data_IF_060686210117
#
_entry.id   IF_060686210117
#
_cell.length_a   1.000
_cell.length_b   1.000
_cell.length_c   1.000
_cell.angle_alpha   90.00
_cell.angle_beta   90.00
_cell.angle_gamma   90.00
#
_symmetry.space_group_name_H-M   'P 1'
#
loop_
_entity.id
_entity.type
_entity.pdbx_description
1 polymer ?
#
# COMPACT_ATOMS: atom_id res chain seq x y z
N UNK A 1 -66.77 -19.80 -31.22
CA UNK A 1 -66.82 -19.37 -30.10
C UNK A 1 -65.01 -19.90 -30.21
N UNK A 2 -64.10 -18.30 -30.03
CA UNK A 2 -62.77 -17.75 -30.16
C UNK A 2 -62.01 -18.28 -29.04
N UNK A 3 -61.19 -19.02 -28.93
CA UNK A 3 -60.36 -18.97 -27.99
C UNK A 3 -59.14 -18.47 -28.36
N UNK A 4 -59.22 -17.24 -28.18
CA UNK A 4 -58.16 -16.04 -28.22
C UNK A 4 -58.08 -15.14 -26.46
N UNK A 5 -57.53 -15.33 -25.79
CA UNK A 5 -55.74 -15.30 -25.42
C UNK A 5 -55.44 -15.06 -24.06
N UNK A 6 -54.70 -15.99 -24.60
CA UNK A 6 -53.93 -16.39 -22.96
C UNK A 6 -52.38 -16.64 -23.39
N UNK A 7 -51.96 -16.04 -24.22
CA UNK A 7 -50.68 -16.10 -24.90
C UNK A 7 -49.02 -14.97 -24.63
N UNK A 8 -49.56 -13.65 -24.45
CA UNK A 8 -48.99 -12.64 -23.99
C UNK A 8 -48.18 -12.68 -23.19
N UNK A 9 -48.48 -13.35 -21.69
CA UNK A 9 -48.44 -13.00 -20.67
C UNK A 9 -46.66 -13.90 -20.62
N UNK A 10 -47.16 -15.51 -20.94
CA UNK A 10 -45.67 -15.84 -20.46
C UNK A 10 -44.94 -15.72 -21.59
N UNK A 11 -44.69 -15.47 -22.05
CA UNK A 11 -43.51 -14.83 -23.75
C UNK A 11 -43.19 -13.99 -23.04
N UNK A 12 -43.77 -12.75 -21.97
CA UNK A 12 -43.36 -11.66 -21.54
C UNK A 12 -42.21 -12.03 -20.48
N UNK A 13 -43.10 -12.81 -19.65
CA UNK A 13 -42.20 -13.54 -18.83
C UNK A 13 -40.81 -14.16 -18.94
N UNK A 14 -41.09 -15.07 -20.10
CA UNK A 14 -39.40 -15.52 -20.46
C UNK A 14 -38.39 -14.78 -20.65
N UNK A 15 -39.15 -13.47 -21.78
CA UNK A 15 -38.09 -12.68 -22.33
C UNK A 15 -37.47 -12.12 -20.79
N UNK A 16 -38.78 -11.56 -19.87
CA UNK A 16 -37.85 -11.02 -18.75
C UNK A 16 -36.90 -11.41 -17.74
N UNK A 17 -37.19 -13.13 -17.98
CA UNK A 17 -36.26 -13.62 -17.31
C UNK A 17 -34.71 -13.88 -18.05
N UNK A 18 -34.91 -14.05 -18.94
CA UNK A 18 -33.53 -13.71 -19.77
C UNK A 18 -32.78 -12.86 -19.58
N UNK A 19 -33.44 -11.66 -19.76
CA UNK A 19 -32.87 -10.33 -19.51
C UNK A 19 -32.29 -9.64 -18.39
N UNK A 20 -33.51 -10.71 -17.10
CA UNK A 20 -32.49 -10.50 -16.09
C UNK A 20 -31.85 -11.37 -15.43
N UNK A 21 -31.32 -12.51 -16.21
CA UNK A 21 -29.88 -13.18 -16.27
C UNK A 21 -28.89 -12.77 -16.53
N UNK A 22 -29.29 -12.32 -18.11
CA UNK A 22 -27.62 -11.85 -18.49
C UNK A 22 -27.77 -10.74 -17.50
N UNK A 23 -28.16 -9.83 -17.18
CA UNK A 23 -27.53 -8.44 -16.41
C UNK A 23 -26.80 -9.16 -15.35
N UNK A 24 -27.96 -9.62 -14.44
CA UNK A 24 -26.79 -10.43 -13.61
C UNK A 24 -25.64 -11.41 -13.49
N UNK A 25 -25.46 -11.41 -15.04
CA UNK A 25 -24.29 -12.24 -15.50
C UNK A 25 -22.96 -11.40 -15.39
N UNK A 26 -23.50 -10.31 -16.24
CA UNK A 26 -22.89 -9.07 -16.85
C UNK A 26 -22.11 -8.52 -15.02
N UNK A 27 -23.45 -8.40 -14.26
CA UNK A 27 -23.32 -7.52 -13.13
C UNK A 27 -21.82 -8.61 -12.46
N UNK A 28 -21.93 -9.30 -12.28
CA UNK A 28 -21.15 -10.30 -11.63
C UNK A 28 -19.65 -10.53 -12.75
N UNK A 29 -19.30 -10.74 -13.98
CA UNK A 29 -18.58 -10.53 -14.41
C UNK A 29 -17.80 -8.93 -14.29
N UNK A 30 -18.74 -7.71 -14.20
CA UNK A 30 -17.58 -6.66 -13.82
C UNK A 30 -17.68 -6.50 -12.52
N UNK A 31 -18.32 -7.58 -11.34
CA UNK A 31 -17.86 -7.25 -10.08
C UNK A 31 -16.51 -8.27 -9.66
N UNK A 32 -15.93 -9.30 -10.60
CA UNK A 32 -14.94 -9.78 -10.13
C UNK A 32 -13.94 -9.48 -11.11
N UNK A 33 -14.11 -8.87 -12.15
CA UNK A 33 -13.07 -8.17 -13.23
C UNK A 33 -12.74 -6.81 -12.11
N UNK A 34 -13.35 -6.11 -11.73
CA UNK A 34 -13.16 -5.26 -10.43
C UNK A 34 -12.42 -5.17 -9.18
N UNK A 35 -13.03 -6.66 -8.63
CA UNK A 35 -11.61 -7.25 -7.61
C UNK A 35 -10.25 -8.09 -7.98
N UNK A 36 -10.32 -8.50 -9.63
CA UNK A 36 -9.32 -8.79 -9.95
C UNK A 36 -8.50 -7.76 -9.87
N UNK A 37 -8.32 -6.30 -10.81
CA UNK A 37 -8.42 -5.81 -10.87
C UNK A 37 -7.83 -4.74 -9.54
N UNK A 38 -8.27 -4.72 -8.32
CA UNK A 38 -8.35 -4.42 -7.41
C UNK A 38 -6.78 -5.08 -6.59
N UNK A 39 -6.94 -6.19 -6.99
CA UNK A 39 -5.93 -7.35 -6.44
C UNK A 39 -4.41 -6.68 -6.97
N UNK A 40 -4.51 -6.70 -8.33
CA UNK A 40 -3.27 -6.37 -9.28
C UNK A 40 -2.77 -5.23 -9.05
N UNK A 41 -3.63 -4.32 -8.61
CA UNK A 41 -3.43 -2.82 -7.69
C UNK A 41 -2.41 -2.76 -6.88
N UNK A 42 -3.09 -3.66 -5.84
CA UNK A 42 -2.73 -3.82 -4.51
C UNK A 42 -1.27 -4.64 -4.30
N UNK A 43 -0.90 -5.59 -5.52
CA UNK A 43 0.13 -6.35 -5.42
C UNK A 43 0.92 -5.61 -6.14
N UNK A 44 1.25 -4.80 -7.13
CA UNK A 44 2.73 -3.34 -7.65
C UNK A 44 2.45 -2.51 -6.23
N UNK A 45 1.68 -1.90 -5.68
CA UNK A 45 1.82 -1.16 -4.65
C UNK A 45 2.83 -1.34 -3.93
N UNK A 46 2.60 -2.58 -3.15
CA UNK A 46 3.23 -3.84 -2.41
C UNK A 46 4.49 -4.06 -3.01
N UNK A 47 5.44 -4.07 -3.57
CA UNK A 47 6.16 -4.68 -4.24
C UNK A 47 7.31 -3.01 -4.54
N UNK A 48 6.65 -1.95 -4.84
CA UNK A 48 6.92 -0.90 -5.31
C UNK A 48 7.17 -0.08 -3.76
N UNK A 49 6.12 -0.17 -3.17
CA UNK A 49 7.19 0.65 -1.52
C UNK A 49 7.39 -0.50 -0.77
N UNK A 50 7.57 -1.34 -0.68
CA UNK A 50 9.01 -2.77 -0.52
C UNK A 50 10.36 -2.22 -1.10
N UNK A 51 10.29 -2.12 -2.32
CA UNK A 51 11.79 -1.62 -2.82
C UNK A 51 12.33 -0.31 -2.55
N UNK A 52 10.74 1.06 -2.29
CA UNK A 52 11.20 1.84 -2.01
C UNK A 52 11.88 1.87 0.02
N UNK A 53 11.35 1.04 0.96
CA UNK A 53 11.79 0.72 2.08
C UNK A 53 13.33 0.26 1.99
N UNK A 54 13.58 -0.44 0.72
CA UNK A 54 14.57 -0.88 0.63
C UNK A 54 15.57 0.12 0.52
N UNK A 55 15.34 1.24 -0.43
CA UNK A 55 16.08 2.19 -1.03
C UNK A 55 16.46 3.26 0.03
N UNK A 56 15.28 2.98 1.05
CA UNK A 56 15.58 3.95 2.52
C UNK A 56 16.62 3.82 3.23
N UNK A 57 16.51 2.10 3.27
CA UNK A 57 17.19 1.67 4.21
C UNK A 57 18.68 1.01 3.57
N UNK A 58 19.10 1.27 2.66
CA UNK A 58 20.03 1.57 2.02
C UNK A 58 21.00 2.55 2.17
N UNK A 59 19.79 4.03 1.89
CA UNK A 59 20.54 5.65 2.07
C UNK A 59 20.97 5.77 3.63
N UNK A 60 19.98 5.21 5.22
CA UNK A 60 20.16 5.36 6.28
C UNK A 60 21.63 4.50 6.73
N UNK A 61 22.03 3.38 6.13
CA UNK A 61 23.04 2.22 6.18
C UNK A 61 23.95 3.35 5.82
N UNK A 62 24.41 4.46 4.83
CA UNK A 62 24.94 4.71 4.34
C UNK A 62 24.84 6.58 4.98
N UNK A 63 24.42 6.78 6.02
CA UNK A 63 24.14 7.90 6.63
C UNK A 63 24.69 7.94 8.31
N UNK A 64 24.98 9.08 8.98
CA UNK A 64 26.11 8.91 10.12
C UNK A 64 24.75 8.51 11.38
N UNK A 65 25.15 7.10 11.87
CA UNK A 65 24.39 7.17 12.62
C UNK A 65 23.76 7.75 14.19
N UNK A 66 25.11 8.28 14.49
CA UNK A 66 25.24 9.41 15.90
C UNK A 66 24.20 10.47 15.27
N UNK A 67 24.29 11.15 13.99
CA UNK A 67 23.78 12.13 13.95
C UNK A 67 22.30 11.53 13.81
N UNK A 68 21.85 10.44 13.32
CA UNK A 68 20.51 9.59 13.48
C UNK A 68 19.62 9.49 14.66
N UNK A 69 20.46 9.11 15.78
CA UNK A 69 19.97 8.36 17.33
C UNK A 69 19.36 10.32 17.78
N UNK A 70 20.30 10.76 17.56
CA UNK A 70 19.85 12.49 18.43
C UNK A 70 19.06 13.00 17.80
N UNK A 71 18.53 13.25 16.42
CA UNK A 71 16.92 13.83 16.43
C UNK A 71 16.02 13.32 16.34
N UNK A 72 15.80 12.18 16.76
CA UNK A 72 14.54 11.37 16.48
C UNK A 72 13.64 11.63 17.80
N UNK A 73 13.78 12.00 19.08
CA UNK A 73 13.26 12.13 20.24
C UNK A 73 12.32 13.30 20.11
N UNK A 74 12.00 13.93 19.22
CA UNK A 74 11.43 15.29 18.75
C UNK A 74 10.55 15.37 17.96
N UNK A 75 10.19 14.25 16.92
CA UNK A 75 9.63 14.45 15.99
C UNK A 75 8.68 13.22 16.26
N UNK A 76 7.32 13.73 15.87
CA UNK A 76 5.90 12.25 16.27
C UNK A 76 5.99 11.20 14.88
N UNK A 77 5.57 9.77 15.13
CA UNK A 77 6.03 8.92 14.84
C UNK A 77 5.81 8.68 13.07
N UNK A 78 4.59 9.52 12.91
CA UNK A 78 4.00 9.83 11.84
C UNK A 78 4.82 10.43 11.02
N UNK A 79 5.43 11.71 11.23
CA UNK A 79 6.56 12.59 10.91
C UNK A 79 7.78 12.14 10.33
N UNK A 80 8.01 11.11 11.67
CA UNK A 80 9.61 10.66 11.06
C UNK A 80 9.98 10.33 10.07
N UNK A 81 9.37 9.30 9.28
CA UNK A 81 9.74 8.86 8.42
C UNK A 81 10.04 9.56 6.77
N UNK A 82 8.72 10.82 7.22
CA UNK A 82 8.96 12.33 5.83
C UNK A 82 10.10 12.98 6.11
N UNK A 83 10.36 12.93 7.66
CA UNK A 83 11.79 13.73 7.72
C UNK A 83 12.92 12.96 7.26
N UNK A 84 12.95 11.67 7.71
CA UNK A 84 14.05 10.93 7.29
C UNK A 84 14.36 11.13 5.59
N UNK A 85 13.47 10.79 4.53
CA UNK A 85 13.18 11.14 3.33
C UNK A 85 13.75 12.66 3.08
N UNK A 86 12.92 13.32 3.72
CA UNK A 86 14.07 15.06 3.25
C UNK A 86 15.59 14.87 3.42
N UNK A 87 15.86 14.65 5.03
CA UNK A 87 17.45 14.62 5.05
C UNK A 87 17.89 13.76 3.93
N UNK A 88 17.69 12.38 3.61
CA UNK A 88 18.38 11.79 3.17
C UNK A 88 18.47 12.51 1.32
N UNK A 89 17.28 13.09 1.19
CA UNK A 89 17.33 14.08 -0.57
C UNK A 89 18.53 15.04 -0.40
N UNK A 90 18.64 16.04 1.03
CA UNK A 90 19.09 17.20 0.99
C UNK A 90 20.38 16.98 1.24
N UNK A 91 20.86 15.59 1.87
CA UNK A 91 22.24 15.45 1.94
C UNK A 91 22.68 14.29 0.79
N UNK A 92 21.85 14.47 0.10
CA UNK A 92 22.28 13.36 -1.56
C UNK A 92 22.52 12.25 -1.08
N UNK A 93 21.66 11.46 -0.36
CA UNK A 93 21.58 9.99 -0.57
C UNK A 93 20.47 9.53 -1.17
N UNK A 94 19.32 10.31 -1.42
CA UNK A 94 18.59 9.74 -2.35
C UNK A 94 17.99 11.35 -3.28
N UNK A 95 17.81 10.97 -4.45
CA UNK A 95 17.33 12.35 -5.63
C UNK A 95 16.01 12.04 -5.36
N UNK A 96 15.72 13.94 -5.61
CA UNK A 96 14.34 14.34 -6.15
C UNK A 96 13.40 13.57 -6.76
N UNK A 97 14.33 13.62 -7.83
CA UNK A 97 13.85 12.61 -9.36
C UNK A 97 12.75 11.48 -8.55
N UNK A 98 13.59 10.92 -7.56
CA UNK A 98 12.87 9.52 -6.64
C UNK A 98 11.76 9.86 -6.83
N UNK A 99 12.06 10.78 -5.66
CA UNK A 99 10.70 10.71 -4.42
C UNK A 99 9.91 11.30 -5.73
N UNK A 100 9.62 12.02 -6.64
CA UNK A 100 8.52 12.41 -7.60
C UNK A 100 8.14 11.81 -8.30
N UNK A 101 8.84 10.39 -8.94
CA UNK A 101 8.14 9.49 -9.54
C UNK A 101 7.63 8.33 -9.41
N UNK A 102 7.16 8.63 -7.51
CA UNK A 102 6.00 7.97 -7.33
C UNK A 102 4.71 8.15 -6.99
N UNK A 103 4.11 6.91 -7.26
CA UNK A 103 2.17 7.17 -7.00
C UNK A 103 1.94 7.70 -5.85
N UNK A 104 2.66 7.81 -4.88
CA UNK A 104 2.90 8.08 -3.33
C UNK A 104 3.69 9.11 -2.83
N UNK A 105 3.09 10.15 -1.58
CA UNK A 105 4.04 11.11 -1.06
C UNK A 105 4.35 10.04 0.17
N UNK A 106 5.81 9.26 -0.26
CA UNK A 106 6.68 8.62 1.05
C UNK A 106 7.13 10.31 1.71
N UNK A 107 7.41 11.35 1.20
CA UNK A 107 8.08 12.42 1.55
C UNK A 107 6.90 12.73 2.87
N UNK A 108 5.63 12.82 2.56
CA UNK A 108 4.93 13.56 3.85
C UNK A 108 4.38 11.89 5.04
N UNK A 109 5.19 11.08 4.35
CA UNK A 109 5.16 9.84 5.13
C UNK A 109 3.80 8.75 5.51
N UNK A 110 3.48 9.18 3.86
CA UNK A 110 2.50 8.42 3.48
C UNK A 110 2.38 7.03 2.88
N UNK A 111 1.86 6.35 3.40
CA UNK A 111 2.03 5.02 1.63
C UNK A 111 0.70 5.14 0.90
N UNK A 112 1.11 4.54 -0.49
CA UNK A 112 0.28 3.96 -1.58
C UNK A 112 -1.35 4.16 -0.95
N UNK A 113 -2.07 3.32 0.39
CA UNK A 113 -3.57 3.57 1.06
C UNK A 113 -3.93 4.62 1.61
N UNK A 114 -2.84 5.65 2.32
CA UNK A 114 -2.86 6.17 2.52
C UNK A 114 -3.46 6.28 4.35
N UNK A 115 -1.96 5.77 4.66
CA UNK A 115 -1.47 5.39 5.83
C UNK A 115 0.16 5.47 6.31
N UNK A 116 -0.47 6.35 7.59
CA UNK A 116 1.21 7.04 8.13
C UNK A 116 1.90 5.31 7.99
N UNK A 117 3.17 5.91 7.39
CA UNK A 117 4.34 4.71 7.50
C UNK A 117 4.77 4.96 8.69
N UNK A 118 5.10 3.98 9.60
CA UNK A 118 5.40 3.74 10.58
C UNK A 118 7.36 3.32 10.57
N UNK A 119 8.03 4.34 11.51
CA UNK A 119 9.48 3.57 12.13
C UNK A 119 9.71 3.44 13.26
N UNK A 120 9.87 2.48 13.82
CA UNK A 120 10.28 2.18 15.19
C UNK A 120 11.29 1.33 15.03
N UNK A 121 11.85 1.79 16.96
CA UNK A 121 12.71 0.72 17.27
C UNK A 121 12.55 -0.59 17.72
N UNK A 122 12.77 -1.93 17.15
CA UNK A 122 13.07 -3.37 17.31
C UNK A 122 13.66 -3.41 18.77
N UNK A 123 15.40 -3.01 18.21
CA UNK A 123 16.21 -3.02 19.51
C UNK A 123 17.16 -1.98 19.61
N UNK A 124 18.10 -2.10 20.55
CA UNK A 124 19.28 -1.24 20.39
C UNK A 124 19.98 -1.16 19.51
N UNK A 125 19.71 -2.01 18.63
CA UNK A 125 20.68 -2.22 17.20
C UNK A 125 19.78 -2.18 16.04
N UNK A 126 18.63 -2.41 15.78
CA UNK A 126 17.29 -2.55 14.75
C UNK A 126 16.45 -1.53 14.48
N UNK A 127 16.60 -0.43 13.34
CA UNK A 127 15.06 -0.15 13.62
C UNK A 127 14.66 -0.63 11.99
N UNK A 128 13.07 -0.28 12.10
CA UNK A 128 12.29 -0.94 11.07
C UNK A 128 11.42 -0.18 10.51
N UNK A 129 11.32 -0.29 8.95
CA UNK A 129 10.16 1.03 8.50
C UNK A 129 8.80 -0.23 8.27
N UNK A 130 7.57 0.12 8.80
CA UNK A 130 6.65 -0.70 8.49
C UNK A 130 5.74 0.25 7.83
N UNK A 131 4.55 -0.67 6.61
CA UNK A 131 3.45 0.10 6.72
C UNK A 131 2.24 -0.95 6.69
N UNK A 132 0.91 -0.95 7.24
CA UNK A 132 0.02 -1.75 7.18
C UNK A 132 -0.95 -1.50 6.33
N UNK A 133 -0.27 -1.39 4.61
CA UNK A 133 -0.68 -1.74 3.72
C UNK A 133 -2.71 -1.14 3.21
N UNK A 134 -3.29 -2.45 2.53
CA UNK A 134 -4.58 -1.87 2.40
C UNK A 134 -5.14 -2.42 3.65
N UNK A 135 -4.96 -2.98 4.16
CA UNK A 135 -5.41 -3.50 5.43
C UNK A 135 -5.86 -2.26 6.41
N UNK A 136 -4.40 -1.35 6.77
CA UNK A 136 -4.53 0.16 7.14
C UNK A 136 -4.61 -0.25 9.27
N UNK A 137 -4.82 -1.55 9.79
CA UNK A 137 -4.58 -2.15 10.70
C UNK A 137 -3.42 -2.99 11.21
N UNK A 138 -2.64 -2.59 12.29
CA UNK A 138 -1.61 -3.04 13.05
C UNK A 138 -1.40 -4.22 13.36
N UNK A 139 -0.28 -5.15 12.61
CA UNK A 139 0.07 -6.32 13.48
C UNK A 139 -0.59 -7.52 13.88
N UNK A 140 -2.00 -7.98 13.07
CA UNK A 140 -2.82 -8.93 13.80
C UNK A 140 -1.84 -10.41 13.58
N UNK A 141 -1.32 -10.46 12.77
CA UNK A 141 -0.26 -11.35 11.95
C UNK A 141 -0.84 -11.74 10.47
N UNK A 142 -1.62 -11.22 10.13
CA UNK A 142 -1.93 -11.19 8.72
C UNK A 142 -1.00 -11.63 7.62
N UNK A 143 -0.21 -11.00 8.07
CA UNK A 143 0.96 -11.01 6.73
C UNK A 143 0.50 -9.66 5.65
N UNK A 144 0.12 -9.41 6.01
CA UNK A 144 -0.01 -7.61 4.72
C UNK A 144 0.57 -6.87 5.16
N UNK A 145 1.44 -6.77 6.80
CA UNK A 145 2.31 -5.49 6.53
C UNK A 145 3.67 -5.85 5.83
N UNK A 146 3.89 -4.85 4.97
CA UNK A 146 5.48 -4.52 4.39
C UNK A 146 6.34 -3.74 5.82
N UNK A 147 7.45 -4.77 6.01
CA UNK A 147 8.38 -4.31 6.96
C UNK A 147 9.94 -4.32 6.03
N UNK A 148 10.71 -3.83 6.13
CA UNK A 148 11.82 -3.50 5.68
C UNK A 148 12.62 -2.93 7.32
N UNK A 149 14.13 -4.23 7.17
CA UNK A 149 14.48 -3.48 8.69
C UNK A 149 15.58 -2.63 7.76
N UNK A 150 15.81 -1.61 8.95
CA UNK A 150 16.67 -0.35 7.98
C UNK A 150 18.22 -0.45 8.08
N UNK A 151 18.51 -0.68 9.14
CA UNK A 151 19.92 -1.09 9.38
C UNK A 151 20.20 -2.37 10.82
N UNK A 152 21.39 -2.87 11.06
CA UNK A 152 21.90 -3.98 11.86
C UNK A 152 23.40 -3.30 12.45
N UNK A 153 23.30 -2.65 13.87
CA UNK A 153 24.75 -2.05 14.11
C UNK A 153 25.19 -3.42 14.35
N UNK A 154 26.82 -3.43 13.48
CA UNK A 154 27.49 -4.48 13.39
C UNK A 154 28.47 -3.26 14.75
N UNK A 155 28.81 -3.72 15.95
CA UNK A 155 29.99 -3.15 16.27
C UNK A 155 31.65 -3.67 15.95
N UNK A 156 32.11 -2.88 15.26
CA UNK A 156 33.26 -2.78 14.51
C UNK A 156 34.10 -3.05 16.03
N UNK A 157 34.85 -3.96 16.00
CA UNK A 157 35.77 -4.27 17.57
C UNK A 157 36.63 -3.46 17.13
#
# INVERSE_FOLDING_TARGET
>A
MAKRDAVPHVVYAKAFSCVFIMASFILCILFISMLYHKQGVDGNCRRALHDDFHKIASAVSSYDKDHFDLQWNRVSETEKIGRLVEILVDEGYLSRAWCSSRCWDLVDGIDPWGTPVQIYKRSDKEWVICSFGSNRTDNDGNGDDIRVLVFRLYEVP
#
